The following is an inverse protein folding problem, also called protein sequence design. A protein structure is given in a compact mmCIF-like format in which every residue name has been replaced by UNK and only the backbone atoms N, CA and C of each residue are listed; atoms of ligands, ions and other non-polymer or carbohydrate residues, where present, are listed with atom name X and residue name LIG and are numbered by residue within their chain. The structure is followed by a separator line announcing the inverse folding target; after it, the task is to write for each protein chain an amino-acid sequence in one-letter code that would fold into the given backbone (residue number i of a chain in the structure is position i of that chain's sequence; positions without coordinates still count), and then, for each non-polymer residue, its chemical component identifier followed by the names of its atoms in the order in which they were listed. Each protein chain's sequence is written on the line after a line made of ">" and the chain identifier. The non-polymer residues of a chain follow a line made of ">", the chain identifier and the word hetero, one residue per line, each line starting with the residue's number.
data_IF_008136184261
#
_entry.id   IF_008136184261
#
_cell.length_a   1.000
_cell.length_b   1.000
_cell.length_c   1.000
_cell.angle_alpha   90.00
_cell.angle_beta   90.00
_cell.angle_gamma   90.00
#
_symmetry.space_group_name_H-M   'P 1'
#
loop_
_entity.id
_entity.type
_entity.pdbx_description
1 polymer ?
#
# COMPACT_ATOMS: atom_id res chain seq x y z
N UNK A 1 14.54 12.81 3.33
CA UNK A 1 13.51 11.73 3.49
C UNK A 1 14.09 10.66 2.13
N UNK A 2 14.39 9.21 2.78
CA UNK A 2 15.22 8.28 1.68
C UNK A 2 14.30 7.65 0.20
N UNK A 3 15.11 7.25 0.15
CA UNK A 3 13.97 6.54 -1.34
C UNK A 3 13.35 5.41 -1.05
N UNK A 4 13.64 4.75 -0.01
CA UNK A 4 12.97 3.55 0.43
C UNK A 4 11.57 4.00 0.84
N UNK A 5 11.70 5.22 1.34
CA UNK A 5 10.19 5.66 1.83
C UNK A 5 9.65 6.06 0.75
N UNK A 6 10.19 6.86 -0.16
CA UNK A 6 9.46 7.05 -1.67
C UNK A 6 9.06 5.67 -2.50
N UNK A 7 9.66 4.86 -2.54
CA UNK A 7 9.48 3.67 -3.19
C UNK A 7 8.23 2.90 -2.33
N UNK A 8 8.18 3.21 -0.91
CA UNK A 8 7.24 1.95 -0.29
C UNK A 8 6.13 3.03 -0.77
N UNK A 9 6.05 4.24 -0.80
CA UNK A 9 4.43 5.55 -0.64
C UNK A 9 4.11 4.72 -2.06
N UNK A 10 4.61 4.89 -3.11
CA UNK A 10 4.50 4.65 -4.42
C UNK A 10 3.79 3.40 -4.27
N UNK A 11 4.84 2.21 -4.45
CA UNK A 11 4.30 1.16 -4.01
C UNK A 11 2.78 0.51 -3.36
N UNK A 12 2.73 1.07 -2.46
CA UNK A 12 1.59 0.90 -1.75
C UNK A 12 0.14 1.81 -2.18
N UNK A 13 0.60 2.79 -3.04
CA UNK A 13 -0.58 3.80 -3.93
C UNK A 13 -0.92 2.78 -5.01
N UNK A 14 0.09 2.66 -5.69
CA UNK A 14 -0.38 1.63 -6.92
C UNK A 14 -0.97 0.33 -7.14
N UNK A 15 -0.80 -0.33 -6.02
CA UNK A 15 -1.02 -1.85 -5.52
C UNK A 15 -2.49 -1.37 -4.88
N UNK A 16 -2.97 -0.49 -4.19
CA UNK A 16 -4.06 0.01 -3.87
C UNK A 16 -5.31 0.36 -4.99
N UNK A 17 -4.75 0.94 -6.00
CA UNK A 17 -4.93 1.21 -7.07
C UNK A 17 -5.73 0.33 -8.33
N UNK A 18 -4.89 -0.79 -8.07
CA UNK A 18 -5.11 -1.93 -8.92
C UNK A 18 -5.99 -2.90 -8.33
N UNK A 19 -5.60 -3.07 -7.14
CA UNK A 19 -6.90 -3.95 -6.54
C UNK A 19 -8.03 -3.06 -6.38
N UNK A 20 -8.18 -2.27 -6.13
CA UNK A 20 -9.63 -1.28 -6.58
C UNK A 20 -9.95 -1.31 -7.79
N UNK A 21 -9.41 -1.26 -8.91
CA UNK A 21 -9.73 -1.80 -10.35
C UNK A 21 -10.54 -2.90 -10.10
N UNK A 22 -9.44 -3.72 -9.85
CA UNK A 22 -9.91 -5.38 -9.71
C UNK A 22 -11.10 -5.55 -8.96
N UNK A 23 -11.31 -4.60 -8.06
CA UNK A 23 -13.15 -4.92 -7.14
C UNK A 23 -13.92 -4.07 -8.11
N UNK A 24 -13.74 -3.39 -8.72
CA UNK A 24 -14.22 -2.13 -9.58
C UNK A 24 -14.93 -3.31 -10.55
N UNK A 25 -14.24 -4.18 -10.94
CA UNK A 25 -14.36 -5.10 -12.41
C UNK A 25 -15.07 -6.36 -11.85
N UNK A 26 -15.19 -6.95 -10.50
CA UNK A 26 -15.75 -7.87 -10.33
C UNK A 26 -17.44 -7.24 -9.25
N UNK A 27 -17.18 -6.24 -8.65
CA UNK A 27 -18.20 -6.26 -8.12
C UNK A 27 -19.18 -4.83 -8.58
N UNK A 28 -20.44 -5.01 -8.99
CA UNK A 28 -21.32 -4.09 -9.49
C UNK A 28 -21.28 -2.98 -8.66
N UNK A 29 -21.46 -1.90 -8.59
CA UNK A 29 -21.28 -0.38 -7.90
C UNK A 29 -20.30 -0.04 -7.30
N UNK A 30 -19.02 -0.57 -7.52
CA UNK A 30 -18.05 0.21 -7.17
C UNK A 30 -17.37 0.72 -7.91
N UNK A 31 -17.18 2.65 -7.82
CA UNK A 31 -16.54 3.39 -8.65
C UNK A 31 -15.23 3.07 -9.16
N UNK A 32 -14.63 2.81 -10.68
CA UNK A 32 -13.77 2.41 -10.87
C UNK A 32 -12.90 3.47 -10.41
N UNK A 33 -11.02 3.89 -10.10
CA UNK A 33 -10.88 4.25 -10.28
C UNK A 33 -10.18 5.27 -11.32
N UNK A 34 -9.85 6.68 -11.30
CA UNK A 34 -9.14 7.42 -11.85
C UNK A 34 -8.35 6.43 -13.07
N UNK A 35 -8.31 6.32 -14.28
CA UNK A 35 -7.64 5.75 -15.54
C UNK A 35 -6.06 6.74 -15.20
N UNK A 36 -5.09 5.60 -15.51
CA UNK A 36 -3.73 6.42 -15.20
C UNK A 36 -3.43 7.21 -15.75
N UNK A 37 -2.88 8.66 -15.87
CA UNK A 37 -2.34 9.48 -16.47
C UNK A 37 -0.33 9.94 -16.18
N UNK A 38 -0.17 9.14 -17.36
CA UNK A 38 1.57 9.59 -18.22
C UNK A 38 2.21 7.91 -17.80
N UNK A 39 3.40 7.97 -18.31
CA UNK A 39 3.66 6.84 -17.86
C UNK A 39 4.82 6.34 -16.84
N UNK A 40 4.57 7.56 -15.83
CA UNK A 40 4.96 7.07 -14.29
C UNK A 40 4.02 6.05 -13.52
N UNK A 41 2.50 5.95 -13.53
CA UNK A 41 1.41 5.25 -13.38
C UNK A 41 1.45 3.85 -14.12
N UNK A 42 1.67 4.19 -16.02
CA UNK A 42 1.32 2.94 -16.44
C UNK A 42 2.70 1.75 -16.00
N UNK A 43 3.85 2.34 -15.67
CA UNK A 43 4.79 1.53 -15.59
C UNK A 43 4.34 0.96 -13.97
N UNK A 44 3.96 1.42 -13.13
CA UNK A 44 3.75 1.57 -11.87
C UNK A 44 2.63 0.15 -12.17
N UNK A 45 1.40 0.16 -12.77
CA UNK A 45 0.22 -0.40 -13.13
C UNK A 45 0.52 -1.74 -13.94
N UNK A 46 1.57 -1.42 -14.45
CA UNK A 46 1.80 -2.40 -15.58
C UNK A 46 2.69 -3.30 -15.67
N UNK A 47 3.76 -2.92 -14.45
CA UNK A 47 5.05 -3.70 -14.46
C UNK A 47 5.15 -3.70 -13.41
N UNK A 48 5.40 -2.99 -12.64
CA UNK A 48 5.63 -3.17 -10.97
C UNK A 48 4.41 -4.05 -10.01
N UNK A 49 3.47 -3.80 -10.40
CA UNK A 49 2.20 -4.70 -10.14
C UNK A 49 2.21 -5.93 -9.83
N UNK A 50 2.31 -6.47 -10.86
CA UNK A 50 2.11 -8.17 -11.69
C UNK A 50 3.36 -8.21 -10.95
N UNK A 51 4.71 -7.37 -11.25
CA UNK A 51 5.57 -8.48 -10.90
C UNK A 51 5.58 -8.80 -9.03
N UNK A 52 5.62 -7.30 -8.62
CA UNK A 52 5.14 -7.78 -6.77
C UNK A 52 3.69 -8.78 -6.25
N UNK A 53 2.96 -9.24 -7.34
CA UNK A 53 2.11 -10.19 -7.47
C UNK A 53 3.17 -11.23 -7.64
N UNK A 54 3.40 -11.37 -8.64
CA UNK A 54 4.30 -12.69 -9.18
C UNK A 54 5.45 -13.27 -7.49
N UNK A 55 5.77 -12.16 -7.37
CA UNK A 55 6.77 -12.48 -6.37
C UNK A 55 6.36 -13.53 -5.21
N UNK A 56 7.36 -14.63 -5.24
CA UNK A 56 7.46 -15.25 -4.40
C UNK A 56 6.95 -15.13 -2.73
N UNK A 57 6.93 -15.49 -1.84
CA UNK A 57 6.57 -15.06 -0.35
C UNK A 57 7.53 -14.92 0.51
N UNK A 58 8.49 -15.44 0.42
CA UNK A 58 9.98 -15.24 1.07
C UNK A 58 10.50 -13.84 0.48
N UNK A 59 10.59 -13.55 -0.96
CA UNK A 59 11.05 -12.35 -0.90
C UNK A 59 10.25 -11.33 -0.74
N UNK A 60 8.66 -11.30 -1.09
CA UNK A 60 7.83 -10.37 -0.34
C UNK A 60 7.94 -10.27 1.36
N UNK A 61 8.17 -11.22 2.10
CA UNK A 61 8.15 -11.02 3.74
C UNK A 61 9.40 -10.49 3.79
N UNK A 62 10.57 -10.69 2.88
CA UNK A 62 11.78 -10.16 3.03
C UNK A 62 11.77 -8.65 2.88
N UNK A 63 11.39 -7.82 1.58
CA UNK A 63 10.98 -6.92 1.68
C UNK A 63 10.23 -6.35 2.35
N UNK A 64 8.57 -6.93 2.73
CA UNK A 64 8.36 -6.21 3.75
C UNK A 64 8.54 -5.90 5.10
N UNK A 65 9.67 -7.12 5.33
CA UNK A 65 11.03 -6.50 6.73
C UNK A 65 11.48 -5.41 6.62
N UNK A 66 12.03 -5.45 5.55
CA UNK A 66 13.07 -4.27 5.08
C UNK A 66 12.50 -3.09 5.11
N UNK A 67 11.43 -2.79 4.64
CA UNK A 67 10.79 -1.36 4.38
C UNK A 67 10.23 -1.23 5.87
N UNK A 68 10.55 0.26 6.20
CA UNK A 68 10.50 0.70 7.04
C UNK A 68 8.85 1.11 6.90
N UNK A 69 8.58 0.94 8.27
CA UNK A 69 6.54 0.92 8.13
C UNK A 69 6.18 0.96 9.38
N UNK A 70 4.67 1.16 9.22
CA UNK A 70 4.24 0.97 10.57
C UNK A 70 4.12 0.06 11.97
N UNK A 71 4.32 -1.36 11.06
CA UNK A 71 5.46 -2.34 11.98
C UNK A 71 6.68 -2.33 12.82
N UNK A 72 7.46 -0.73 12.45
CA UNK A 72 8.50 -0.52 13.20
C UNK A 72 7.87 0.82 14.00
N UNK A 73 7.08 0.92 13.57
CA UNK A 73 7.05 2.30 14.91
C UNK A 73 5.93 1.90 16.05
N UNK A 74 6.85 2.14 16.87
CA UNK A 74 5.98 1.71 18.31
C UNK A 74 4.08 2.37 17.98
N UNK A 75 3.44 2.05 18.51
CA UNK A 75 2.16 2.42 18.48
C UNK A 75 2.05 3.46 19.57
N UNK A 76 1.72 4.52 19.45
CA UNK A 76 1.43 5.61 19.94
C UNK A 76 1.11 5.23 21.59
N UNK A 77 1.51 5.74 22.98
CA UNK A 77 1.49 5.29 24.55
C UNK A 77 -0.20 5.45 24.60
N UNK A 78 -0.93 4.95 24.74
CA UNK A 78 -2.44 5.22 24.95
C UNK A 78 -2.47 5.93 25.98
N UNK A 79 -3.13 7.38 25.92
CA UNK A 79 -3.48 8.29 26.83
C UNK A 79 -4.05 7.02 28.41
N UNK A 80 -3.01 8.14 29.46
CA UNK A 80 -3.57 7.81 30.86
C UNK A 80 -5.21 7.55 30.81
N UNK A 81 -5.80 6.80 31.70
CA UNK A 81 -7.46 6.91 32.04
C UNK A 81 -7.57 8.42 32.61
N UNK A 82 -7.93 9.01 32.36
CA UNK A 82 -8.73 10.17 33.05
C UNK A 82 -9.86 9.76 33.71
N UNK A 83 -9.69 9.37 35.58
CA UNK A 83 -10.40 9.80 36.16
C UNK A 83 -11.92 8.56 36.03
N UNK A 84 -12.38 8.48 37.06
CA UNK A 84 -13.80 7.99 37.07
C UNK A 84 -15.25 8.67 36.10
N UNK A 85 -15.18 8.36 34.86
CA UNK A 85 -16.95 8.72 34.44
C UNK A 85 -17.60 8.85 35.45
N UNK A 86 -18.30 10.42 36.10
CA UNK A 86 -18.91 10.42 36.75
C UNK A 86 -20.43 10.89 36.12
#
# INVERSE_FOLDING_TARGET
>A
MGFSRWLRENSQHYLLMGAHEQLARTRPGTRAPRPPHGPVELFWLRVFAPVYRALPWPLRHRILRAMPGSHRRPWATPPRPSGPAV
#
